data_IF_878705559828
#
_entry.id   IF_878705559828
#
_cell.length_a   1.000
_cell.length_b   1.000
_cell.length_c   1.000
_cell.angle_alpha   90.00
_cell.angle_beta   90.00
_cell.angle_gamma   90.00
#
_symmetry.space_group_name_H-M   'P 1'
#
loop_
_entity.id
_entity.type
_entity.pdbx_description
1 polymer ?
#
# COMPACT_ATOMS: atom_id res chain seq x y z
N UNK A 1 -1.40 -10.66 21.48
CA UNK A 1 -1.34 -10.62 20.39
C UNK A 1 -1.78 -10.43 19.33
N UNK A 2 -3.02 -10.63 19.27
CA UNK A 2 -4.13 -10.07 17.92
C UNK A 2 -4.10 -8.06 17.84
N UNK A 3 -4.08 -7.91 19.44
CA UNK A 3 -4.26 -6.42 19.59
C UNK A 3 -3.10 -5.33 18.96
N UNK A 4 -1.93 -6.10 19.52
CA UNK A 4 -0.40 -5.04 19.00
C UNK A 4 -0.56 -4.94 17.90
N UNK A 5 -0.66 -6.23 16.79
CA UNK A 5 -0.77 -6.70 15.31
C UNK A 5 -1.77 -5.25 14.93
N UNK A 6 -3.25 -5.32 15.14
CA UNK A 6 -4.13 -4.50 14.56
C UNK A 6 -3.74 -2.56 14.92
N UNK A 7 -3.11 -2.64 16.30
CA UNK A 7 -2.59 -0.84 16.55
C UNK A 7 -1.46 -0.69 15.03
N UNK A 8 -0.88 -1.98 15.18
CA UNK A 8 0.48 -2.08 14.31
C UNK A 8 -0.18 -1.59 12.96
N UNK A 9 -0.81 -2.52 12.31
CA UNK A 9 -1.62 -2.46 10.66
C UNK A 9 -2.01 -1.05 10.61
N UNK A 10 -2.93 -0.29 12.04
CA UNK A 10 -3.90 1.21 11.89
C UNK A 10 -2.04 1.90 11.84
N UNK A 11 -1.85 2.15 12.08
CA UNK A 11 -0.15 2.51 11.82
C UNK A 11 0.20 2.69 10.41
N UNK A 12 0.36 1.74 9.82
CA UNK A 12 0.34 1.58 8.42
C UNK A 12 -0.79 1.97 7.52
N UNK A 13 -1.52 1.98 7.84
CA UNK A 13 -2.84 1.99 7.05
C UNK A 13 -3.42 4.31 7.03
N UNK A 14 -3.25 4.32 8.47
CA UNK A 14 -3.18 6.05 8.55
C UNK A 14 -1.94 6.73 7.94
N UNK A 15 -0.92 6.30 7.85
CA UNK A 15 0.78 6.31 6.81
C UNK A 15 0.20 6.66 5.14
N UNK A 16 -0.41 5.25 4.88
CA UNK A 16 -1.12 5.06 3.35
C UNK A 16 -2.28 6.33 3.25
N UNK A 17 -3.07 6.36 4.70
CA UNK A 17 -4.37 7.29 3.88
C UNK A 17 -3.47 8.83 3.56
N UNK A 18 -2.37 9.53 4.80
CA UNK A 18 -1.73 10.19 4.35
C UNK A 18 -1.38 10.64 3.18
N UNK A 19 -0.52 9.67 2.58
CA UNK A 19 0.00 9.35 1.16
C UNK A 19 -1.19 9.77 0.29
N UNK A 20 -2.34 9.08 -0.04
CA UNK A 20 -3.11 8.87 -0.91
C UNK A 20 -3.72 10.27 -0.62
N UNK A 21 -4.10 10.68 0.25
CA UNK A 21 -4.84 12.27 0.54
C UNK A 21 -4.03 13.35 -0.32
N UNK A 22 -2.25 13.01 0.31
CA UNK A 22 -1.49 13.83 -0.11
C UNK A 22 -1.72 13.99 -1.91
N UNK A 23 -2.05 12.84 -2.60
CA UNK A 23 -1.26 12.44 -3.88
C UNK A 23 -2.75 13.36 -4.75
N UNK A 24 -4.00 13.48 -4.28
CA UNK A 24 -5.15 13.49 -4.59
C UNK A 24 -5.43 15.21 -4.81
N UNK A 25 -5.06 16.07 -2.92
CA UNK A 25 -5.19 17.39 -3.10
C UNK A 25 -3.88 17.92 -3.86
N UNK A 26 -3.00 17.54 -4.28
CA UNK A 26 -1.95 17.50 -5.18
C UNK A 26 -2.18 17.96 -6.17
N UNK A 27 -3.05 16.74 -7.08
CA UNK A 27 -3.36 16.32 -8.24
C UNK A 27 -4.17 17.60 -8.63
N UNK A 28 -5.40 17.45 -7.58
CA UNK A 28 -6.44 18.72 -7.94
C UNK A 28 -6.03 20.20 -7.53
N UNK A 29 -5.02 20.62 -7.14
CA UNK A 29 -4.45 21.79 -6.87
C UNK A 29 -3.41 22.01 -7.94
N UNK A 30 -2.58 21.68 -8.18
CA UNK A 30 -1.80 21.86 -9.11
C UNK A 30 -1.39 21.61 -10.57
N UNK A 31 -2.01 20.53 -10.97
CA UNK A 31 -2.85 20.02 -12.34
C UNK A 31 -1.48 19.94 -12.82
N UNK A 32 0.09 20.01 -12.28
CA UNK A 32 1.41 19.45 -12.69
C UNK A 32 1.90 18.41 -11.86
N UNK A 33 3.58 17.74 -11.90
CA UNK A 33 4.00 17.12 -11.17
C UNK A 33 3.63 15.81 -10.93
N UNK A 34 2.69 15.17 -12.14
CA UNK A 34 2.23 14.08 -12.33
C UNK A 34 3.29 12.92 -11.87
N UNK A 35 4.08 12.82 -12.45
CA UNK A 35 5.16 11.96 -11.82
C UNK A 35 5.16 11.48 -10.28
N UNK A 36 5.68 12.47 -8.86
CA UNK A 36 5.68 12.89 -7.94
C UNK A 36 4.15 12.75 -7.89
N UNK A 37 2.64 12.71 -8.25
CA UNK A 37 1.68 12.26 -7.24
C UNK A 37 1.73 11.13 -7.70
N UNK A 38 1.96 9.90 -9.15
CA UNK A 38 1.84 8.59 -8.76
C UNK A 38 2.81 8.01 -8.48
N UNK A 39 3.86 8.58 -7.89
CA UNK A 39 4.93 8.25 -6.97
C UNK A 39 4.53 7.72 -5.53
N UNK A 40 3.75 8.82 -4.75
CA UNK A 40 2.90 9.14 -3.75
C UNK A 40 1.92 8.12 -3.89
N UNK A 41 1.02 8.21 -5.09
CA UNK A 41 -0.24 7.30 -4.90
C UNK A 41 0.53 5.84 -4.58
N UNK A 42 1.46 5.01 -5.38
CA UNK A 42 1.71 3.47 -5.35
C UNK A 42 2.78 3.64 -3.91
N UNK A 43 3.28 4.61 -3.73
CA UNK A 43 3.56 4.65 -1.99
C UNK A 43 2.42 4.28 -1.00
N UNK A 44 1.41 4.82 -1.38
CA UNK A 44 -0.09 4.54 -0.59
C UNK A 44 -0.63 3.03 -0.45
N UNK A 45 -0.41 2.25 -1.88
CA UNK A 45 -0.84 1.18 -1.88
C UNK A 45 0.39 0.47 -0.95
N UNK A 46 1.67 0.41 -1.17
CA UNK A 46 2.64 -0.11 -0.28
C UNK A 46 2.19 0.00 0.88
N UNK A 47 1.99 1.19 1.69
CA UNK A 47 1.73 0.93 3.06
C UNK A 47 0.27 0.18 3.09
N UNK A 48 -0.98 0.59 2.41
CA UNK A 48 -2.09 -0.63 2.94
C UNK A 48 -1.66 -2.10 2.76
N UNK A 49 -0.95 -2.37 1.33
CA UNK A 49 -0.58 -3.96 1.28
C UNK A 49 0.77 -4.38 3.10
N UNK A 50 1.17 -3.15 3.02
CA UNK A 50 2.40 -3.65 4.67
C UNK A 50 1.77 -3.58 6.00
N UNK A 51 0.27 -2.93 6.10
CA UNK A 51 -0.32 -3.03 7.01
C UNK A 51 -1.40 -4.18 6.86
N UNK A 52 -1.94 -4.50 5.72
CA UNK A 52 -2.52 -5.97 5.79
C UNK A 52 -1.62 -7.55 5.71
N UNK A 53 -0.19 -6.96 5.87
CA UNK A 53 0.50 -8.37 6.34
C UNK A 53 0.62 -8.09 7.65
N UNK A 54 1.04 -7.19 8.27
CA UNK A 54 1.05 -6.85 9.64
C UNK A 54 -0.25 -7.47 10.55
N UNK A 55 -1.28 -7.12 9.87
CA UNK A 55 -2.72 -7.71 10.67
C UNK A 55 -2.22 -9.09 10.70
N UNK A 56 -2.17 -10.12 9.27
CA UNK A 56 -2.67 -10.92 9.37
C UNK A 56 -1.22 -12.24 9.49
N UNK A 57 -0.24 -11.24 9.18
CA UNK A 57 1.29 -12.37 9.24
C UNK A 57 2.12 -11.71 10.33
N UNK A 58 1.87 -10.47 10.96
CA UNK A 58 2.30 -10.21 12.35
C UNK A 58 3.90 -9.52 11.57
N UNK A 59 4.29 -9.38 10.01
CA UNK A 59 5.64 -9.25 9.25
C UNK A 59 5.33 -9.04 7.95
N UNK A 60 6.29 -8.55 7.58
CA UNK A 60 6.50 -8.27 5.72
C UNK A 60 7.97 -7.92 5.60
N UNK A 61 8.29 -8.23 4.17
CA UNK A 61 9.31 -8.40 3.98
C UNK A 61 10.04 -6.72 3.53
N UNK A 62 11.21 -6.28 4.17
CA UNK A 62 11.17 -4.65 3.63
C UNK A 62 11.73 -4.69 2.46
N UNK A 63 10.73 -4.81 1.35
CA UNK A 63 10.48 -4.54 0.16
C UNK A 63 9.80 -3.02 -0.34
N UNK A 64 10.30 -3.08 -1.59
CA UNK A 64 9.13 -1.74 -2.09
C UNK A 64 8.81 -2.37 -3.55
N UNK A 65 8.83 -3.56 -3.69
CA UNK A 65 8.19 -4.09 -4.84
C UNK A 65 6.47 -4.70 -4.70
N UNK A 66 5.72 -3.58 -5.21
CA UNK A 66 4.33 -3.93 -5.15
C UNK A 66 3.76 -5.33 -5.48
N UNK A 67 4.59 -5.48 -6.43
CA UNK A 67 3.84 -7.25 -7.24
C UNK A 67 4.09 -8.28 -6.23
N UNK A 68 5.35 -7.91 -5.15
CA UNK A 68 5.98 -8.86 -4.15
C UNK A 68 5.00 -8.95 -3.09
N UNK A 69 4.38 -7.70 -2.79
CA UNK A 69 4.16 -7.59 -1.23
C UNK A 69 2.55 -8.08 -1.96
N UNK A 70 1.59 -7.84 -2.92
CA UNK A 70 1.04 -8.43 -3.51
C UNK A 70 0.11 -9.66 -3.40
N UNK A 71 1.35 -10.60 -3.87
CA UNK A 71 1.42 -11.99 -3.94
C UNK A 71 1.68 -12.50 -2.79
N UNK A 72 2.45 -12.00 -1.47
CA UNK A 72 2.05 -12.33 0.06
C UNK A 72 0.38 -11.66 0.41
N UNK A 73 0.23 -10.81 -0.08
CA UNK A 73 -1.21 -10.60 1.03
C UNK A 73 -2.27 -11.64 -0.09
N UNK A 74 -2.14 -12.39 -1.59
CA UNK A 74 -2.68 -13.32 -2.10
C UNK A 74 -2.78 -14.64 -1.72
N UNK A 75 -1.73 -14.99 -0.64
CA UNK A 75 -1.76 -16.18 0.34
C UNK A 75 -2.36 -15.92 1.54
N UNK A 76 -3.18 -14.85 1.83
CA UNK A 76 -3.77 -14.81 3.16
C UNK A 76 -5.72 -14.94 2.20
N UNK A 77 -5.54 -13.67 1.15
CA UNK A 77 -6.93 -13.54 0.53
C UNK A 77 -6.96 -13.43 -0.91
N UNK A 78 -7.46 -14.51 -1.76
CA UNK A 78 -7.01 -14.56 -3.00
C UNK A 78 -7.36 -13.50 -4.22
N UNK A 79 -8.60 -13.08 -4.00
CA UNK A 79 -8.97 -11.48 -4.40
C UNK A 79 -7.58 -10.59 -4.59
N UNK A 80 -6.80 -10.27 -3.68
CA UNK A 80 -5.66 -9.96 -4.10
C UNK A 80 -5.33 -10.06 -5.28
N UNK A 81 -5.09 -11.00 -6.57
CA UNK A 81 -4.47 -11.55 -7.31
C UNK A 81 -5.55 -10.55 -8.87
N UNK A 82 -6.51 -10.30 -8.41
CA UNK A 82 -7.23 -9.30 -8.97
C UNK A 82 -6.74 -7.84 -9.40
N UNK A 83 -5.76 -7.74 -8.97
CA UNK A 83 -5.08 -6.52 -9.04
C UNK A 83 -3.35 -7.04 -9.66
N UNK A 84 -3.09 -7.99 -9.87
CA UNK A 84 -1.63 -8.31 -9.96
C UNK A 84 -0.93 -7.99 -11.42
N UNK A 85 -1.97 -7.73 -12.23
CA UNK A 85 -1.18 -6.89 -13.53
C UNK A 85 -1.60 -5.08 -13.52
N UNK A 86 -2.03 -4.42 -12.50
CA UNK A 86 -1.98 -3.13 -12.02
C UNK A 86 -0.89 -2.98 -11.46
N UNK A 87 -0.28 -3.62 -10.69
CA UNK A 87 0.84 -3.82 -9.63
C UNK A 87 2.38 -3.53 -10.29
N UNK A 88 2.09 -4.54 -11.56
CA UNK A 88 3.27 -5.25 -12.26
C UNK A 88 3.45 -3.87 -13.39
N UNK A 89 3.02 -3.28 -13.60
CA UNK A 89 2.97 -1.76 -14.19
C UNK A 89 3.51 -0.68 -13.04
N UNK A 90 3.34 -0.65 -11.77
CA UNK A 90 3.40 0.48 -10.89
C UNK A 90 5.02 -0.31 -9.99
N UNK A 91 5.22 -0.98 -10.59
CA UNK A 91 6.86 -2.09 -9.84
C UNK A 91 7.77 -1.28 -9.65
#
# INVERSE_FOLDING_TARGET
>A
MKQKNSQQAKKWFAIGDNDLKYAQTSFEEFGAFYAQICFIAQQAAEKYLKGFLILHKNSFPKIHDLTKLLKLCAEIEKDFLDFADETSYLS
#
